data_IF_240701502566
#
_entry.id   IF_240701502566
#
_cell.length_a   1.000
_cell.length_b   1.000
_cell.length_c   1.000
_cell.angle_alpha   90.00
_cell.angle_beta   90.00
_cell.angle_gamma   90.00
#
_symmetry.space_group_name_H-M   'P 1'
#
loop_
_entity.id
_entity.type
_entity.pdbx_description
1 polymer ?
#
# COMPACT_ATOMS: atom_id res chain seq x y z
N UNK A 1 -7.85 -17.17 -0.91
CA UNK A 1 -8.68 -16.27 -2.26
C UNK A 1 -8.69 -14.70 -1.26
N UNK A 2 -8.26 -13.76 -1.63
CA UNK A 2 -8.47 -12.49 -1.31
C UNK A 2 -10.20 -11.99 -1.45
N UNK A 3 -10.27 -11.36 -0.71
CA UNK A 3 -12.04 -10.76 -0.79
C UNK A 3 -11.75 -9.25 -0.16
N UNK A 4 -12.32 -8.46 -1.03
CA UNK A 4 -12.64 -7.36 -0.25
C UNK A 4 -14.23 -6.81 -0.36
N UNK A 5 -14.34 -5.66 0.53
CA UNK A 5 -15.69 -4.91 0.56
C UNK A 5 -15.90 -3.96 -0.76
N UNK A 6 -17.26 -4.09 -1.55
CA UNK A 6 -17.30 -3.05 -2.40
C UNK A 6 -17.80 -2.11 -1.55
N UNK A 7 -17.14 -0.79 -2.15
CA UNK A 7 -17.57 0.45 -1.68
C UNK A 7 -17.73 1.54 -2.44
N UNK A 8 -18.41 2.70 -1.23
CA UNK A 8 -19.01 4.09 -2.35
C UNK A 8 -18.47 4.83 -2.58
N UNK A 9 -18.55 5.87 -2.95
CA UNK A 9 -17.90 7.32 -3.70
C UNK A 9 -16.66 7.64 -2.13
N UNK A 10 -17.34 7.64 -1.31
CA UNK A 10 -17.03 7.64 -0.05
C UNK A 10 -15.98 7.15 0.54
N UNK A 11 -15.74 5.70 0.22
CA UNK A 11 -14.68 4.85 0.56
C UNK A 11 -15.41 3.55 1.80
N UNK A 12 -16.88 3.80 2.18
CA UNK A 12 -17.62 3.05 3.04
C UNK A 12 -17.84 1.27 2.67
N UNK A 13 -17.89 0.51 3.12
CA UNK A 13 -18.47 -0.57 2.53
C UNK A 13 -19.87 -0.66 2.45
N UNK A 14 -20.52 -1.30 1.14
CA UNK A 14 -21.53 -1.26 1.05
C UNK A 14 -22.62 -2.68 1.47
N UNK A 15 -21.65 -3.21 1.85
CA UNK A 15 -22.53 -4.34 2.69
C UNK A 15 -22.06 -5.54 1.46
N UNK A 16 -21.80 -5.23 0.33
CA UNK A 16 -21.52 -6.32 -0.73
C UNK A 16 -19.87 -6.62 -0.53
N UNK A 17 -19.38 -7.73 -1.38
CA UNK A 17 -18.00 -8.38 -1.67
C UNK A 17 -17.72 -8.71 -3.00
N UNK A 18 -16.50 -8.47 -3.23
CA UNK A 18 -16.05 -9.31 -4.45
C UNK A 18 -14.49 -9.85 -4.30
N UNK A 19 -14.30 -10.73 -5.13
CA UNK A 19 -12.78 -11.26 -4.97
C UNK A 19 -11.81 -10.27 -5.86
N UNK A 20 -10.44 -10.08 -5.64
CA UNK A 20 -9.40 -9.52 -6.35
C UNK A 20 -9.37 -9.53 -7.52
N UNK A 21 -9.68 -11.25 -7.82
CA UNK A 21 -9.87 -11.20 -9.45
C UNK A 21 -10.87 -10.08 -10.24
N UNK A 22 -12.05 -10.53 -9.92
CA UNK A 22 -13.46 -10.37 -10.40
C UNK A 22 -12.75 -8.16 -9.90
N UNK A 23 -12.61 -8.11 -9.00
CA UNK A 23 -12.25 -6.16 -8.69
C UNK A 23 -11.23 -5.49 -9.90
N UNK A 24 -10.09 -6.46 -9.62
CA UNK A 24 -9.34 -6.01 -10.60
C UNK A 24 -9.84 -6.25 -12.50
N UNK A 25 -10.87 -7.24 -12.91
CA UNK A 25 -10.75 -7.48 -14.12
C UNK A 25 -12.10 -6.78 -14.74
N UNK A 26 -13.29 -6.28 -13.37
CA UNK A 26 -14.15 -5.10 -14.04
C UNK A 26 -14.15 -3.54 -13.56
N UNK A 27 -13.29 -3.44 -12.66
CA UNK A 27 -13.38 -2.06 -12.32
C UNK A 27 -13.87 -1.98 -10.82
N UNK A 28 -14.18 -3.45 -10.01
CA UNK A 28 -14.82 -2.99 -8.71
C UNK A 28 -14.43 -2.01 -7.93
N UNK A 29 -14.90 -0.91 -7.24
CA UNK A 29 -13.94 0.11 -6.96
C UNK A 29 -13.97 -0.82 -5.48
N UNK A 30 -12.66 -0.53 -4.30
CA UNK A 30 -12.58 -1.70 -3.07
C UNK A 30 -11.36 -0.42 -2.33
N UNK A 31 -10.57 -1.09 -1.21
CA UNK A 31 -10.29 -0.17 -0.32
C UNK A 31 -8.92 -1.02 -0.52
N UNK A 32 -7.71 0.10 -0.26
CA UNK A 32 -6.47 -0.31 0.02
C UNK A 32 -5.85 0.79 0.92
N UNK A 33 -4.65 0.18 2.19
CA UNK A 33 -4.33 1.17 2.59
C UNK A 33 -2.49 1.32 2.29
N UNK A 34 -1.94 2.61 2.77
CA UNK A 34 -0.87 3.29 1.90
C UNK A 34 -0.15 3.66 3.07
N UNK A 35 0.98 3.15 3.44
CA UNK A 35 1.72 3.52 4.32
C UNK A 35 2.99 4.66 3.86
N UNK A 36 3.05 6.00 4.21
CA UNK A 36 4.60 6.51 3.84
C UNK A 36 5.43 6.50 5.19
N UNK A 37 6.62 6.06 4.88
CA UNK A 37 7.55 6.11 6.52
C UNK A 37 8.16 7.11 6.12
N UNK A 38 8.39 7.86 6.98
CA UNK A 38 8.87 9.89 6.51
C UNK A 38 10.09 9.56 7.50
N UNK A 39 11.22 10.03 7.52
CA UNK A 39 12.40 11.15 8.47
C UNK A 39 12.75 12.18 8.35
N UNK A 40 13.32 12.89 9.05
CA UNK A 40 14.43 13.75 8.89
C UNK A 40 15.40 13.78 8.83
N UNK A 41 16.94 14.29 8.01
CA UNK A 41 17.97 14.02 8.04
C UNK A 41 18.60 14.95 7.65
N UNK A 42 19.34 15.61 8.53
CA UNK A 42 20.29 16.91 7.81
C UNK A 42 18.83 18.36 7.38
N UNK A 43 18.25 18.05 7.87
CA UNK A 43 17.34 18.72 7.60
C UNK A 43 16.08 18.79 6.58
N UNK A 44 16.54 17.70 6.07
CA UNK A 44 15.23 17.19 4.77
C UNK A 44 14.38 15.82 5.18
N UNK A 45 13.31 16.73 4.82
CA UNK A 45 11.97 14.98 4.90
C UNK A 45 12.73 14.06 3.72
N UNK A 46 12.74 12.91 4.49
CA UNK A 46 13.55 11.79 3.65
C UNK A 46 11.65 10.63 3.15
N UNK A 47 11.93 10.10 2.48
CA UNK A 47 10.28 9.11 2.44
C UNK A 47 11.67 7.84 2.01
N UNK A 48 11.04 6.25 2.63
CA UNK A 48 11.08 5.31 2.18
C UNK A 48 10.51 4.66 1.37
N UNK A 49 11.30 3.92 0.50
CA UNK A 49 10.58 3.53 -0.83
C UNK A 49 10.73 1.98 -0.82
N UNK A 50 9.86 1.53 -1.22
CA UNK A 50 9.95 -0.18 -1.36
C UNK A 50 9.93 -0.47 -2.63
N UNK A 51 11.18 -1.20 -3.72
CA UNK A 51 11.46 -1.53 -4.81
C UNK A 51 10.79 -3.36 -4.88
N UNK A 52 9.33 -3.04 -5.60
CA UNK A 52 8.61 -4.25 -6.11
C UNK A 52 9.58 -5.57 -6.47
N UNK A 53 9.12 -6.52 -5.75
CA UNK A 53 9.78 -7.75 -6.46
C UNK A 53 9.61 -8.21 -7.64
N UNK A 54 10.84 -8.81 -8.32
CA UNK A 54 10.93 -8.56 -10.08
C UNK A 54 9.60 -10.17 -10.31
N UNK A 55 8.89 -10.33 -9.12
CA UNK A 55 7.82 -11.86 -9.72
C UNK A 55 6.98 -11.30 -9.27
N UNK A 56 6.59 -9.97 -9.06
CA UNK A 56 5.17 -9.09 -9.53
C UNK A 56 4.62 -9.09 -10.57
N UNK A 57 3.19 -9.50 -10.87
CA UNK A 57 2.60 -9.46 -12.02
C UNK A 57 2.48 -8.05 -12.70
N UNK A 58 2.27 -6.98 -11.68
CA UNK A 58 2.12 -5.43 -12.18
C UNK A 58 3.77 -5.04 -11.51
N UNK A 59 3.97 -3.69 -12.38
CA UNK A 59 4.92 -2.84 -12.10
C UNK A 59 6.34 -3.44 -11.54
N UNK A 60 7.32 -5.21 -11.95
CA UNK A 60 7.79 -5.34 -11.14
C UNK A 60 9.63 -4.42 -10.82
N UNK A 61 10.37 -4.73 -9.92
CA UNK A 61 11.53 -4.44 -9.78
C UNK A 61 11.18 -2.42 -9.72
N UNK A 62 10.00 -1.86 -10.08
CA UNK A 62 9.36 -0.32 -9.31
C UNK A 62 9.94 0.04 -8.36
N UNK A 63 9.60 0.91 -7.99
CA UNK A 63 9.87 1.45 -6.77
C UNK A 63 8.68 1.95 -6.71
N UNK A 64 8.35 1.92 -5.24
CA UNK A 64 6.82 2.35 -5.01
C UNK A 64 6.39 3.07 -3.79
N UNK A 65 5.45 2.81 -2.72
CA UNK A 65 5.23 3.57 -1.43
C UNK A 65 5.69 2.43 -0.28
N UNK A 66 5.86 2.98 0.87
CA UNK A 66 6.85 2.16 1.51
C UNK A 66 6.10 0.81 2.13
N UNK A 67 5.02 0.89 2.17
CA UNK A 67 4.07 -0.33 2.28
C UNK A 67 2.94 -0.01 2.07
N UNK A 68 1.88 -1.11 1.06
CA UNK A 68 0.88 -0.59 0.58
C UNK A 68 0.36 -2.09 0.39
N UNK A 69 -1.62 -2.69 0.48
CA UNK A 69 -2.01 -3.45 0.57
C UNK A 69 -3.79 -3.04 0.39
N UNK A 70 -4.09 -4.30 0.22
CA UNK A 70 -5.83 -3.95 -0.07
C UNK A 70 -6.21 -4.82 0.95
N UNK A 71 -7.05 -3.74 1.76
CA UNK A 71 -8.04 -3.99 2.77
C UNK A 71 -9.03 -4.93 2.53
N UNK A 72 -8.37 -6.33 3.54
CA UNK A 72 -9.79 -7.63 3.44
C UNK A 72 -11.12 -7.22 4.06
N UNK A 73 -12.31 -7.77 3.07
CA UNK A 73 -13.71 -8.06 3.29
C UNK A 73 -13.60 -7.48 5.01
N UNK A 74 -14.57 -6.59 5.69
CA UNK A 74 -14.69 -6.75 7.23
C UNK A 74 -13.35 -6.38 7.91
N UNK A 75 -12.71 -5.91 7.45
CA UNK A 75 -11.04 -5.25 8.29
C UNK A 75 -11.12 -3.67 8.32
N UNK A 76 -10.55 -2.82 9.45
CA UNK A 76 -10.59 -1.46 9.59
C UNK A 76 -9.50 -0.81 8.92
N UNK A 77 -9.17 -0.10 7.88
CA UNK A 77 -8.04 0.34 7.41
C UNK A 77 -6.71 0.85 8.59
N UNK A 78 -6.78 1.03 9.74
CA UNK A 78 -5.92 1.22 10.33
C UNK A 78 -5.10 0.21 10.63
N UNK A 79 -6.29 -1.34 10.82
CA UNK A 79 -5.51 -2.46 10.90
C UNK A 79 -5.02 -3.07 10.16
N UNK A 80 -5.56 -2.95 8.89
CA UNK A 80 -4.71 -3.35 7.79
C UNK A 80 -3.43 -2.96 7.55
N UNK A 81 -3.39 -1.16 7.54
CA UNK A 81 -2.21 -0.69 7.49
C UNK A 81 -0.91 -1.22 8.16
N UNK A 82 -1.44 -1.61 9.77
CA UNK A 82 -0.16 -2.28 10.50
C UNK A 82 -0.23 -3.49 10.54
N UNK A 83 -1.03 -4.27 9.94
CA UNK A 83 -0.61 -5.86 9.34
C UNK A 83 0.41 -5.62 8.39
N UNK A 84 -0.10 -4.82 7.11
CA UNK A 84 1.41 -4.77 6.30
C UNK A 84 2.72 -4.18 6.26
N UNK A 85 2.43 -3.19 7.22
CA UNK A 85 3.72 -2.88 7.98
C UNK A 85 4.47 -4.01 8.29
N UNK A 86 3.82 -4.75 9.19
CA UNK A 86 4.73 -6.32 9.32
C UNK A 86 4.73 -7.26 8.72
N UNK A 87 3.80 -7.36 7.63
CA UNK A 87 4.04 -8.47 6.46
C UNK A 87 4.85 -8.41 5.91
N UNK A 88 5.08 -7.32 4.97
CA UNK A 88 6.27 -6.51 4.27
C UNK A 88 7.59 -6.09 5.00
N UNK A 89 7.50 -5.37 5.80
CA UNK A 89 8.63 -4.78 6.08
C UNK A 89 9.45 -5.29 7.56
N UNK A 90 8.02 -6.35 8.46
CA UNK A 90 8.47 -6.72 9.76
C UNK A 90 8.57 -5.62 10.96
N UNK A 91 7.83 -4.75 10.23
CA UNK A 91 7.85 -3.53 11.29
C UNK A 91 6.48 -3.40 12.40
N UNK A 92 7.01 -4.03 13.72
CA UNK A 92 5.68 -3.62 14.69
C UNK A 92 5.21 -2.29 15.04
N UNK A 93 4.29 -1.79 14.40
CA UNK A 93 3.87 -0.78 14.93
C UNK A 93 2.51 -0.80 15.59
N UNK A 94 2.15 0.60 16.55
CA UNK A 94 0.91 0.73 17.04
C UNK A 94 0.16 1.46 16.71
N UNK A 95 -1.22 1.51 17.13
CA UNK A 95 -2.53 2.19 16.21
C UNK A 95 -2.04 4.20 16.97
N UNK A 96 -1.03 4.18 17.65
CA UNK A 96 -0.85 5.52 17.99
C UNK A 96 0.03 6.04 17.29
N UNK A 97 1.03 5.14 16.61
CA UNK A 97 2.06 5.52 15.65
C UNK A 97 1.74 5.86 14.53
N UNK A 98 0.69 5.55 13.66
CA UNK A 98 0.16 5.89 12.34
C UNK A 98 -0.18 7.07 12.72
N UNK A 99 -0.41 8.29 12.02
CA UNK A 99 -1.00 9.63 11.94
C UNK A 99 -1.92 8.96 10.10
N UNK A 100 -3.25 9.10 10.20
CA UNK A 100 -4.10 8.85 9.16
C UNK A 100 -3.93 10.54 8.22
N UNK A 101 -3.31 10.14 7.01
CA UNK A 101 -3.30 11.60 6.31
C UNK A 101 -4.49 11.53 5.52
N UNK A 102 -5.52 11.15 5.16
CA UNK A 102 -6.54 11.14 4.06
C UNK A 102 -6.72 9.68 3.42
N UNK A 103 -7.64 10.22 2.80
CA UNK A 103 -8.27 9.30 1.41
C UNK A 103 -7.91 9.57 -0.02
N UNK A 104 -7.41 8.99 -0.78
CA UNK A 104 -7.11 9.47 -2.31
C UNK A 104 -7.53 8.46 -3.33
N UNK A 105 -8.34 8.80 -4.17
CA UNK A 105 -9.36 7.48 -5.22
C UNK A 105 -7.72 7.61 -6.14
N UNK A 106 -7.99 6.11 -6.57
CA UNK A 106 -6.69 5.99 -7.88
C UNK A 106 -7.59 4.90 -8.39
N UNK A 107 -7.52 5.83 -9.89
CA UNK A 107 -8.36 5.09 -11.08
C UNK A 107 -7.10 4.73 -12.21
N UNK A 108 -6.81 3.18 -12.63
CA UNK A 108 -6.57 3.39 -13.89
C UNK A 108 -6.74 1.92 -14.41
N UNK A 109 -6.46 2.04 -15.75
CA UNK A 109 -6.27 0.70 -16.38
C UNK A 109 -5.18 0.68 -17.20
N UNK A 110 -4.28 -0.94 -17.44
CA UNK A 110 -3.14 -1.60 -18.02
C UNK A 110 -3.73 -2.77 -18.83
N UNK A 111 -2.62 -2.89 -20.14
CA UNK A 111 -2.52 -4.48 -20.01
C UNK A 111 -1.55 -4.89 -19.53
N UNK A 112 -1.61 -6.45 -19.18
CA UNK A 112 -0.55 -6.93 -18.19
C UNK A 112 -0.58 -8.70 -18.74
N UNK A 113 0.20 -8.97 -19.38
CA UNK A 113 0.01 -10.73 -20.05
C UNK A 113 -1.10 -11.09 -20.97
N UNK A 114 -1.61 -9.54 -21.40
CA UNK A 114 -2.56 -10.32 -22.76
C UNK A 114 -4.03 -9.92 -21.96
N UNK A 115 -4.27 -9.48 -20.40
CA UNK A 115 -5.18 -9.37 -19.58
C UNK A 115 -5.47 -7.41 -19.60
N UNK A 116 -6.77 -7.43 -19.17
CA UNK A 116 -7.10 -5.78 -18.71
C UNK A 116 -6.78 -5.91 -17.59
N UNK A 117 -6.04 -5.23 -16.59
CA UNK A 117 -6.16 -4.81 -15.71
C UNK A 117 -7.23 -3.37 -15.36
N UNK A 118 -7.73 -3.13 -14.19
CA UNK A 118 -8.67 -2.33 -13.85
C UNK A 118 -8.63 -1.90 -12.53
N UNK A 119 -7.74 -0.87 -12.10
CA UNK A 119 -8.28 -0.95 -10.72
C UNK A 119 -8.99 0.55 -10.44
N UNK A 120 -10.17 0.69 -9.09
CA UNK A 120 -10.61 1.25 -9.16
C UNK A 120 -11.03 1.10 -7.62
N UNK A 121 -9.98 1.81 -6.60
CA UNK A 121 -9.77 2.29 -5.54
C UNK A 121 -9.67 3.42 -4.55
N UNK A 122 -9.85 3.71 -3.51
CA UNK A 122 -9.50 4.90 -2.40
C UNK A 122 -8.54 4.16 -1.84
N UNK A 123 -7.42 4.89 -1.26
CA UNK A 123 -6.61 4.61 -0.80
C UNK A 123 -6.67 5.12 0.58
N UNK A 124 -6.37 4.31 1.61
CA UNK A 124 -6.43 5.13 2.93
C UNK A 124 -5.05 5.42 3.43
N UNK A 125 -4.64 6.93 3.55
CA UNK A 125 -2.86 6.69 3.59
C UNK A 125 -2.67 7.15 5.26
N UNK A 126 -1.72 6.51 5.71
CA UNK A 126 -1.23 6.80 6.91
C UNK A 126 0.43 6.99 6.56
N UNK A 127 1.00 7.81 7.44
CA UNK A 127 2.22 8.25 7.54
C UNK A 127 2.99 7.53 9.08
N UNK A 128 4.02 6.89 9.02
CA UNK A 128 4.84 6.14 9.96
C UNK A 128 5.85 6.94 10.24
N UNK A 129 6.19 7.84 11.45
CA UNK A 129 7.38 8.77 11.17
C UNK A 129 8.49 8.03 12.50
N UNK A 130 8.34 7.07 12.91
CA UNK A 130 8.92 6.56 13.93
C UNK A 130 10.72 5.99 13.44
N UNK A 131 11.61 6.21 14.12
CA UNK A 131 12.64 5.62 13.66
C UNK A 131 13.03 3.91 13.34
N UNK A 132 13.47 4.67 11.67
CA UNK A 132 13.20 2.75 10.74
C UNK A 132 15.29 2.74 10.78
N UNK A 133 15.59 1.80 11.18
CA UNK A 133 17.04 0.83 10.47
C UNK A 133 16.66 0.09 10.04
N UNK A 134 16.88 0.35 8.30
CA UNK A 134 16.64 -0.67 7.58
C UNK A 134 17.55 -1.86 7.53
N UNK A 135 18.59 -1.88 7.84
CA UNK A 135 19.42 -3.00 8.10
C UNK A 135 18.68 -4.25 9.05
N UNK A 136 17.95 -3.29 9.71
CA UNK A 136 17.11 -4.73 10.78
C UNK A 136 15.58 -4.90 9.97
N UNK A 137 15.06 -4.36 8.83
CA UNK A 137 13.57 -4.71 8.33
C UNK A 137 13.73 -6.17 8.19
N UNK A 138 12.64 -7.07 8.44
CA UNK A 138 12.49 -8.41 7.24
C UNK A 138 11.59 -8.00 6.24
N UNK A 139 12.19 -8.34 5.47
CA UNK A 139 11.12 -8.02 3.96
C UNK A 139 10.99 -9.40 3.29
N UNK A 140 9.34 -9.06 2.94
CA UNK A 140 8.35 -10.40 2.63
C UNK A 140 8.99 -10.37 1.24
N UNK A 141 10.05 -11.12 0.74
CA UNK A 141 11.04 -11.42 -1.04
C UNK A 141 9.59 -11.60 -1.65
N UNK A 142 8.95 -12.14 -1.59
CA UNK A 142 7.62 -12.56 -2.78
C UNK A 142 6.96 -10.54 -3.33
N UNK A 143 7.11 -9.97 -2.32
CA UNK A 143 6.81 -8.35 -2.67
C UNK A 143 7.94 -7.53 -2.64
N UNK A 144 8.23 -7.89 -1.43
CA UNK A 144 9.44 -6.27 -1.97
C UNK A 144 10.69 -6.78 -1.73
N UNK A 145 11.45 -6.84 -3.04
CA UNK A 145 12.75 -6.46 -2.90
C UNK A 145 13.80 -5.97 -2.08
N UNK A 146 13.65 -4.86 -1.96
CA UNK A 146 14.43 -3.68 -1.38
C UNK A 146 13.94 -2.67 -0.75
N UNK A 147 14.50 -1.84 -0.01
CA UNK A 147 14.26 -0.51 0.57
C UNK A 147 14.87 0.85 0.33
N UNK A 148 14.63 2.00 0.32
CA UNK A 148 15.51 2.34 -0.21
C UNK A 148 15.19 3.68 0.36
N UNK A 149 15.85 5.43 0.89
CA UNK A 149 16.05 5.94 1.36
C UNK A 149 16.07 7.54 0.07
N UNK A 150 14.64 7.91 -0.16
CA UNK A 150 14.77 9.42 -1.14
C UNK A 150 14.56 10.38 -0.53
N UNK A 151 15.08 11.22 -0.64
CA UNK A 151 14.70 13.11 -0.51
C UNK A 151 13.08 13.43 -0.91
N UNK A 152 12.46 13.73 -0.14
CA UNK A 152 11.11 14.17 -0.54
C UNK A 152 11.12 14.94 -1.94
N UNK A 153 11.75 15.49 -1.74
CA UNK A 153 11.84 16.65 -3.34
C UNK A 153 12.07 15.88 -4.56
N UNK A 154 13.14 14.84 -4.21
CA UNK A 154 13.03 14.07 -5.62
C UNK A 154 12.20 13.07 -5.97
N UNK A 155 11.18 13.05 -4.98
CA UNK A 155 9.77 11.64 -4.95
C UNK A 155 8.85 12.51 -5.40
N UNK A 156 8.56 13.46 -5.32
CA UNK A 156 7.24 14.33 -5.78
C UNK A 156 7.16 14.41 -7.31
#
# INVERSE_FOLDING_TARGET
MEIFDIIDENGNPTGKTVTREKAHTDGIPHRTAHIWIIRKKDGRVQVLLQKRSMNKDSFPGKFDTSSAGHIQAGDEPQESAIRELHEELGIQASPDQLEFAGTFPISFEKEFHGKMFRDEEIAFVYIYDQPVDISKLVLQKEEVEAVEWFDFEETC
#
